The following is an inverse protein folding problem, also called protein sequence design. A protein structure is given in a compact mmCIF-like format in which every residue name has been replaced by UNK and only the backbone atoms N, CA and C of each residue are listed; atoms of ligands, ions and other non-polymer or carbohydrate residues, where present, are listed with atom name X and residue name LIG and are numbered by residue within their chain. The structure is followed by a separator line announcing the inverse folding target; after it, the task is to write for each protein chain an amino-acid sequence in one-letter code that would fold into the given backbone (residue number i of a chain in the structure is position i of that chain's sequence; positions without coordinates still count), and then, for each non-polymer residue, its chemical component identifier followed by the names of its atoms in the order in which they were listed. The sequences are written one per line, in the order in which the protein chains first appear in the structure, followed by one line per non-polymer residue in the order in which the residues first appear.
data_IF_897296967792
#
_entry.id   IF_897296967792
#
_cell.length_a   1.000
_cell.length_b   1.000
_cell.length_c   1.000
_cell.angle_alpha   90.00
_cell.angle_beta   90.00
_cell.angle_gamma   90.00
#
_symmetry.space_group_name_H-M   'P 1'
#
loop_
_entity.id
_entity.type
_entity.pdbx_description
1 polymer ?
#
# COMPACT_ATOMS: atom_id res chain seq x y z
N UNK A 1 -15.82 -15.04 31.81
CA UNK A 1 -16.87 -13.96 30.97
C UNK A 1 -16.02 -12.98 31.61
N UNK A 2 -14.77 -12.62 30.78
CA UNK A 2 -14.06 -11.45 30.58
C UNK A 2 -14.63 -10.36 30.86
N UNK A 3 -14.83 -9.36 31.73
CA UNK A 3 -15.12 -8.32 31.92
C UNK A 3 -14.78 -7.42 31.01
N UNK A 4 -16.08 -7.02 29.83
CA UNK A 4 -15.86 -6.14 28.85
C UNK A 4 -15.40 -4.74 29.49
N UNK A 5 -15.68 -3.85 30.66
CA UNK A 5 -15.29 -2.71 31.12
C UNK A 5 -14.04 -2.24 30.78
N UNK A 6 -13.07 -2.73 30.32
CA UNK A 6 -11.82 -2.35 30.41
C UNK A 6 -11.55 -2.39 28.47
N UNK A 7 -12.63 -2.67 27.85
CA UNK A 7 -12.81 -3.04 26.15
C UNK A 7 -12.09 -1.19 25.66
N UNK A 8 -11.19 -0.51 24.60
CA UNK A 8 -10.79 0.38 24.37
C UNK A 8 -12.35 0.71 23.47
N UNK A 9 -12.14 2.25 23.58
CA UNK A 9 -13.17 2.71 23.21
C UNK A 9 -13.23 3.27 21.82
N UNK A 10 -14.18 3.10 20.76
CA UNK A 10 -14.05 4.14 19.72
C UNK A 10 -13.45 5.49 19.24
N UNK A 11 -13.46 6.29 20.59
CA UNK A 11 -12.73 7.59 20.49
C UNK A 11 -11.46 7.54 20.79
N UNK A 12 -10.60 6.50 21.40
CA UNK A 12 -9.63 5.99 21.85
C UNK A 12 -8.80 5.15 20.62
N UNK A 13 -9.56 4.60 19.68
CA UNK A 13 -9.75 3.74 18.36
C UNK A 13 -9.01 5.19 17.09
N UNK A 14 -10.30 6.07 17.51
CA UNK A 14 -10.04 6.86 16.45
C UNK A 14 -8.14 8.20 16.49
N UNK A 15 -8.43 8.13 18.06
CA UNK A 15 -7.05 8.69 18.34
C UNK A 15 -5.79 7.88 17.60
N UNK A 16 -5.66 6.68 18.16
CA UNK A 16 -4.99 5.47 17.57
C UNK A 16 -4.90 5.54 16.25
N UNK A 17 -5.79 5.34 15.22
CA UNK A 17 -5.43 5.62 13.73
C UNK A 17 -4.95 7.00 13.71
N UNK A 18 -5.43 8.12 13.64
CA UNK A 18 -4.74 9.46 13.47
C UNK A 18 -3.26 9.52 13.89
N UNK A 19 -2.93 8.95 14.88
CA UNK A 19 -1.74 8.79 15.35
C UNK A 19 -0.76 7.99 14.71
N UNK A 20 -0.95 6.86 14.28
CA UNK A 20 -0.82 5.89 13.39
C UNK A 20 -0.58 6.35 11.64
N UNK A 21 -1.38 7.20 11.24
CA UNK A 21 -1.46 7.90 10.44
C UNK A 21 -0.63 8.93 9.88
N UNK A 22 -0.03 9.98 11.11
CA UNK A 22 0.58 10.56 11.03
C UNK A 22 2.43 10.12 11.32
N UNK A 23 2.25 9.03 11.56
CA UNK A 23 3.85 8.57 11.83
C UNK A 23 3.93 7.84 10.50
N UNK A 24 2.52 7.50 9.70
CA UNK A 24 3.47 7.22 8.17
C UNK A 24 2.95 7.68 6.85
N UNK A 25 2.72 9.07 7.90
CA UNK A 25 2.62 10.07 6.55
C UNK A 25 3.61 10.47 5.73
N UNK A 26 4.90 10.58 6.23
CA UNK A 26 6.00 11.03 5.73
C UNK A 26 6.44 10.50 4.71
N UNK A 27 6.69 9.25 5.11
CA UNK A 27 6.82 7.92 4.46
C UNK A 27 5.97 7.91 3.06
N UNK A 28 4.74 8.03 3.43
CA UNK A 28 3.45 7.46 2.41
C UNK A 28 3.61 8.86 1.47
N UNK A 29 3.97 10.28 1.77
CA UNK A 29 4.07 11.32 0.54
C UNK A 29 5.49 11.27 -0.44
N UNK A 30 6.43 10.50 0.21
CA UNK A 30 7.92 10.15 -0.47
C UNK A 30 7.34 9.22 -1.60
N UNK A 31 6.60 8.09 -0.99
CA UNK A 31 6.25 7.08 -2.06
C UNK A 31 5.67 7.68 -2.88
N UNK A 32 4.58 8.33 -2.82
CA UNK A 32 3.14 9.05 -3.96
C UNK A 32 4.01 10.20 -4.72
N UNK A 33 5.09 10.92 -4.36
CA UNK A 33 5.93 11.41 -4.54
C UNK A 33 6.74 11.11 -5.83
N UNK A 34 7.31 9.94 -5.71
CA UNK A 34 7.78 8.86 -6.47
C UNK A 34 7.15 8.31 -7.68
N UNK A 35 6.02 7.88 -7.04
CA UNK A 35 4.95 7.32 -8.05
C UNK A 35 4.22 8.17 -9.36
N UNK A 36 4.12 9.52 -8.84
CA UNK A 36 3.67 10.43 -9.29
C UNK A 36 4.91 10.82 -10.50
N UNK A 37 6.05 11.03 -9.74
CA UNK A 37 7.27 11.29 -10.86
C UNK A 37 7.35 10.26 -12.05
N UNK A 38 7.16 9.15 -12.16
CA UNK A 38 7.55 7.73 -12.99
C UNK A 38 6.21 7.86 -13.22
N UNK A 39 5.14 8.48 -13.09
CA UNK A 39 3.85 8.31 -13.97
C UNK A 39 3.56 9.69 -14.86
N UNK A 40 4.28 10.58 -14.35
CA UNK A 40 4.46 12.04 -15.15
C UNK A 40 5.07 11.69 -16.83
N UNK A 41 6.49 10.49 -16.38
CA UNK A 41 7.25 10.33 -17.48
C UNK A 41 6.40 9.52 -18.47
N UNK A 42 5.87 8.10 -17.87
CA UNK A 42 5.05 7.41 -18.68
C UNK A 42 3.55 7.92 -19.37
N UNK A 43 3.20 8.86 -18.71
CA UNK A 43 2.20 9.99 -19.28
C UNK A 43 2.10 11.03 -19.07
N UNK A 44 2.86 12.21 -20.13
CA UNK A 44 2.94 13.42 -20.67
C UNK A 44 1.76 14.12 -20.40
N UNK A 45 1.97 15.14 -20.03
CA UNK A 45 0.43 15.91 -19.94
C UNK A 45 -0.57 15.79 -18.87
N UNK A 46 -0.79 14.59 -18.66
CA UNK A 46 -1.56 13.68 -18.15
C UNK A 46 -1.64 14.02 -16.87
N UNK A 47 -0.19 13.97 -16.25
CA UNK A 47 0.08 13.68 -14.52
C UNK A 47 1.13 15.20 -14.21
N UNK A 48 0.53 15.84 -13.23
CA UNK A 48 0.90 17.33 -13.33
C UNK A 48 1.80 17.00 -11.99
N UNK A 49 2.95 17.48 -11.61
CA UNK A 49 4.08 17.31 -10.42
C UNK A 49 3.51 17.55 -8.97
N UNK A 50 2.75 18.89 -9.08
CA UNK A 50 2.11 19.54 -8.19
C UNK A 50 0.67 18.98 -7.71
N UNK A 51 0.41 17.76 -8.62
CA UNK A 51 -1.39 17.68 -8.27
C UNK A 51 -1.55 16.56 -7.67
N UNK A 52 -2.89 15.88 -7.46
CA UNK A 52 -3.46 14.78 -6.80
C UNK A 52 -2.95 13.36 -8.05
N UNK A 53 -2.66 12.39 -7.90
CA UNK A 53 -2.35 11.46 -9.39
C UNK A 53 -4.00 11.04 -9.42
N UNK A 54 -4.07 10.87 -10.72
CA UNK A 54 -5.68 10.98 -11.71
C UNK A 54 -5.90 9.27 -11.26
N UNK A 55 -6.95 9.14 -10.36
CA UNK A 55 -7.70 7.67 -10.33
C UNK A 55 -7.08 7.06 -11.03
N UNK A 56 -7.76 7.27 -12.62
CA UNK A 56 -8.22 6.12 -13.86
C UNK A 56 -6.46 5.71 -14.30
N UNK A 57 -5.72 6.11 -13.67
CA UNK A 57 -4.42 6.17 -14.24
C UNK A 57 -3.50 5.23 -13.21
N UNK A 58 -4.12 4.59 -12.18
CA UNK A 58 -3.34 3.50 -10.94
C UNK A 58 -3.63 2.00 -11.71
N UNK A 59 -4.50 1.83 -12.72
CA UNK A 59 -4.69 0.38 -13.31
C UNK A 59 -5.46 -0.03 -12.23
N UNK A 60 -5.95 0.34 -10.80
CA UNK A 60 -6.84 -0.31 -10.22
C UNK A 60 -7.93 0.26 -9.95
N UNK A 61 -9.38 -0.33 -9.95
CA UNK A 61 -10.78 0.64 -10.36
C UNK A 61 -10.74 1.66 -9.15
N UNK A 62 -10.28 1.35 -8.11
CA UNK A 62 -10.24 2.09 -6.40
C UNK A 62 -9.01 3.00 -6.14
N UNK A 63 -7.94 2.67 -6.88
CA UNK A 63 -6.35 2.91 -6.32
C UNK A 63 -6.20 2.57 -5.32
N UNK A 64 -6.34 1.45 -5.20
CA UNK A 64 -6.24 0.78 -3.49
C UNK A 64 -4.45 -0.09 -3.92
N UNK A 65 -4.38 -0.80 -4.84
CA UNK A 65 -3.42 -1.19 -5.14
C UNK A 65 -2.62 -1.00 -6.13
N UNK A 66 -1.40 -0.48 -6.18
CA UNK A 66 -0.32 -0.08 -7.08
C UNK A 66 0.58 -0.89 -7.43
N UNK A 67 0.20 -2.73 -7.28
CA UNK A 67 0.93 -3.75 -7.41
C UNK A 67 0.76 -3.40 -8.55
N UNK A 68 -0.42 -3.01 -9.50
CA UNK A 68 -0.58 -3.47 -11.29
C UNK A 68 0.40 -2.43 -12.09
N UNK A 69 1.70 -1.33 -11.55
CA UNK A 69 1.76 -0.41 -11.57
C UNK A 69 3.55 -0.68 -11.76
N UNK A 70 3.71 -2.09 -10.70
CA UNK A 70 5.12 -2.28 -10.14
C UNK A 70 6.22 -2.61 -11.31
N UNK A 71 5.85 -3.50 -12.23
CA UNK A 71 6.60 -3.17 -13.61
C UNK A 71 7.42 -1.99 -14.14
N UNK A 72 5.99 -1.02 -14.41
CA UNK A 72 6.45 0.06 -14.41
C UNK A 72 7.29 1.46 -13.98
N UNK A 73 7.28 1.41 -12.56
CA UNK A 73 8.04 1.75 -11.98
C UNK A 73 8.91 1.75 -10.87
N UNK A 74 9.48 0.30 -11.36
CA UNK A 74 10.75 -0.28 -11.13
C UNK A 74 12.21 0.58 -11.06
N UNK A 75 12.72 0.97 -9.68
CA UNK A 75 14.02 1.68 -9.61
C UNK A 75 15.63 1.38 -10.89
N UNK A 76 14.80 -0.23 -10.47
CA UNK A 76 16.46 -0.29 -11.13
C UNK A 76 15.65 -1.71 -12.16
N UNK A 77 15.05 -1.80 -13.72
CA UNK A 77 14.80 -2.54 -14.42
C UNK A 77 15.84 -3.70 -14.81
N UNK A 78 17.02 -3.64 -14.51
CA UNK A 78 17.73 -4.67 -15.05
C UNK A 78 18.34 -5.82 -13.97
N UNK A 79 18.07 -5.52 -12.76
CA UNK A 79 17.79 -6.64 -11.48
C UNK A 79 16.37 -7.68 -11.82
N UNK A 80 16.64 -8.87 -12.85
CA UNK A 80 15.60 -9.65 -12.46
C UNK A 80 14.97 -9.85 -11.67
N UNK A 81 13.48 -9.94 -10.85
CA UNK A 81 13.47 -11.11 -9.55
C UNK A 81 13.08 -11.93 -9.38
N UNK A 82 13.31 -12.97 -8.45
CA UNK A 82 13.58 -14.49 -8.59
C UNK A 82 12.42 -15.08 -9.33
N UNK A 83 12.44 -15.44 -10.47
CA UNK A 83 11.10 -16.62 -10.88
C UNK A 83 11.55 -17.91 -10.42
N UNK A 84 11.13 -18.21 -9.61
CA UNK A 84 11.07 -19.85 -8.91
C UNK A 84 9.95 -20.75 -9.96
N UNK A 85 9.32 -20.40 -11.03
CA UNK A 85 8.67 -21.21 -11.70
C UNK A 85 9.01 -22.43 -12.69
N UNK A 86 10.65 -22.01 -13.37
CA UNK A 86 11.00 -22.81 -13.94
C UNK A 86 12.03 -23.91 -12.77
N UNK A 87 12.14 -23.88 -11.91
CA UNK A 87 13.28 -24.54 -10.79
C UNK A 87 11.99 -25.21 -10.25
N UNK A 88 10.82 -24.79 -10.10
CA UNK A 88 9.86 -25.97 -9.58
C UNK A 88 9.34 -26.54 -10.46
N UNK A 89 9.32 -26.06 -11.78
CA UNK A 89 8.79 -27.27 -12.91
C UNK A 89 10.16 -28.83 -13.21
N UNK A 90 11.44 -28.26 -13.00
CA UNK A 90 12.66 -29.28 -12.81
C UNK A 90 12.32 -30.17 -11.79
N UNK A 91 11.63 -29.88 -10.83
CA UNK A 91 12.03 -31.02 -9.68
C UNK A 91 10.33 -31.50 -9.16
N UNK A 92 9.50 -31.43 -10.79
CA UNK A 92 8.12 -31.65 -10.42
C UNK A 92 7.19 -31.24 -9.27
N UNK A 93 7.24 -30.35 -8.55
CA UNK A 93 6.32 -29.85 -7.90
C UNK A 93 5.03 -29.64 -8.20
N UNK A 94 4.31 -30.58 -7.60
CA UNK A 94 2.52 -30.88 -7.44
C UNK A 94 2.01 -29.45 -6.51
N UNK A 95 0.68 -28.89 -6.79
CA UNK A 95 0.16 -28.22 -6.03
C UNK A 95 0.08 -28.96 -4.60
N UNK A 96 -0.10 -30.04 -4.14
CA UNK A 96 0.18 -30.47 -2.51
C UNK A 96 1.12 -30.52 -2.22
N UNK A 97 2.22 -30.80 -3.03
CA UNK A 97 3.86 -30.56 -2.35
C UNK A 97 3.97 -29.38 -1.78
N UNK A 98 3.69 -28.22 -2.17
CA UNK A 98 3.54 -27.02 -1.72
C UNK A 98 3.32 -26.49 -0.16
N UNK A 99 1.60 -27.43 -0.04
CA UNK A 99 1.27 -27.28 1.33
C UNK A 99 1.99 -28.45 1.81
N UNK A 100 2.69 -29.11 1.73
CA UNK A 100 3.50 -29.79 2.58
C UNK A 100 4.33 -29.77 2.67
N UNK A 101 5.65 -28.69 1.94
CA UNK A 101 6.28 -27.91 2.46
C UNK A 101 5.59 -27.02 3.28
N UNK A 102 4.83 -26.16 3.29
CA UNK A 102 4.05 -25.29 4.24
C UNK A 102 3.72 -26.10 5.67
N UNK A 103 3.47 -27.24 5.68
CA UNK A 103 3.34 -27.86 7.06
C UNK A 103 4.21 -28.40 7.34
N UNK A 104 5.91 -29.03 6.91
CA UNK A 104 6.65 -28.88 6.96
C UNK A 104 6.94 -27.58 7.91
N UNK A 105 7.52 -26.40 7.00
CA UNK A 105 7.42 -24.89 7.71
C UNK A 105 7.11 -24.84 9.54
N UNK A 106 5.38 -24.97 9.28
CA UNK A 106 5.20 -24.80 10.46
C UNK A 106 5.17 -25.84 11.28
N UNK A 107 5.91 -27.59 11.39
CA UNK A 107 6.12 -28.52 11.93
C UNK A 107 7.30 -27.73 12.47
N UNK A 108 8.28 -27.50 12.03
CA UNK A 108 9.84 -26.73 11.89
C UNK A 108 9.61 -25.96 13.42
N UNK A 109 8.56 -24.76 13.27
CA UNK A 109 8.74 -24.50 14.25
C UNK A 109 7.83 -24.58 15.40
N UNK A 110 7.62 -25.88 15.91
CA UNK A 110 7.22 -26.55 16.87
C UNK A 110 5.95 -26.31 17.30
N UNK A 111 4.84 -26.53 15.92
CA UNK A 111 3.39 -26.09 15.65
C UNK A 111 3.13 -27.38 15.57
N UNK A 112 1.73 -27.71 15.64
CA UNK A 112 1.24 -28.65 14.99
C UNK A 112 1.11 -29.10 14.47
N UNK A 113 1.44 -30.16 13.18
CA UNK A 113 1.07 -30.83 12.07
C UNK A 113 -0.61 -30.99 12.08
N UNK A 114 -1.12 -30.77 10.62
CA UNK A 114 -2.09 -30.71 10.02
C UNK A 114 -2.85 -31.83 9.94
N UNK A 115 -3.99 -32.15 10.37
CA UNK A 115 -4.66 -33.73 10.92
C UNK A 115 -4.72 -33.98 9.41
N UNK A 116 -4.78 -35.67 9.32
CA UNK A 116 -5.26 -36.23 8.24
C UNK A 116 -6.69 -35.78 7.57
N UNK A 117 -7.53 -35.22 8.38
CA UNK A 117 -8.72 -34.88 7.71
C UNK A 117 -9.11 -33.98 6.75
N UNK A 118 -7.87 -32.44 6.95
CA UNK A 118 -7.40 -31.16 6.15
C UNK A 118 -7.00 -31.97 4.30
N UNK A 119 -6.20 -32.81 4.84
CA UNK A 119 -5.73 -33.36 2.86
C UNK A 119 -6.68 -33.96 2.59
N UNK A 120 -7.19 -34.51 3.03
CA UNK A 120 -8.52 -35.65 2.73
C UNK A 120 -9.91 -34.93 1.89
N UNK A 121 -9.62 -33.93 2.49
CA UNK A 121 -10.75 -32.99 2.91
C UNK A 121 -10.57 -31.54 1.92
N UNK A 122 -9.63 -31.05 1.81
CA UNK A 122 -9.36 -30.04 1.00
C UNK A 122 -9.09 -29.82 0.20
N UNK A 123 -9.46 -28.75 -0.97
CA UNK A 123 -8.96 -28.78 -2.35
C UNK A 123 -7.88 -27.95 -2.67
N UNK A 124 -7.04 -28.82 -3.15
CA UNK A 124 -5.76 -28.20 -3.51
C UNK A 124 -5.50 -27.53 -4.45
N UNK A 125 -6.35 -28.55 -5.71
CA UNK A 125 -6.27 -27.61 -7.12
C UNK A 125 -7.52 -26.79 -7.30
N UNK A 126 -6.99 -25.55 -8.20
CA UNK A 126 -8.37 -24.73 -8.63
C UNK A 126 -9.08 -25.69 -9.32
N UNK A 127 -10.33 -25.52 -9.19
CA UNK A 127 -11.85 -25.88 -9.35
C UNK A 127 -12.00 -25.30 -10.85
N UNK A 128 -11.89 -25.65 -11.79
CA UNK A 128 -12.46 -24.81 -13.06
C UNK A 128 -13.62 -23.74 -12.27
N UNK A 129 -13.01 -22.41 -13.16
CA UNK A 129 -14.12 -21.09 -12.60
C UNK A 129 -13.35 -20.87 -11.84
N UNK A 130 -12.23 -20.16 -10.87
CA UNK A 130 -12.25 -18.83 -9.81
C UNK A 130 -10.69 -18.61 -9.64
N UNK A 131 -10.51 -17.83 -9.88
CA UNK A 131 -8.99 -17.14 -9.35
C UNK A 131 -8.81 -16.22 -8.69
N UNK A 132 -7.90 -16.54 -8.16
CA UNK A 132 -7.03 -16.27 -7.14
C UNK A 132 -5.38 -15.55 -7.40
N UNK A 133 -4.90 -14.76 -7.09
CA UNK A 133 -3.48 -14.00 -7.42
C UNK A 133 -2.43 -13.64 -6.27
N UNK A 134 -1.18 -14.02 -6.19
CA UNK A 134 0.12 -13.16 -5.53
C UNK A 134 -0.23 -12.50 -4.16
N UNK A 135 1.26 -12.45 -3.94
CA UNK A 135 2.06 -13.29 -3.28
C UNK A 135 2.76 -12.31 -1.74
N UNK A 136 3.18 -13.25 -0.32
CA UNK A 136 3.32 -13.08 0.50
C UNK A 136 4.87 -12.60 0.81
N UNK A 137 5.87 -11.99 0.00
CA UNK A 137 7.18 -11.68 -0.46
C UNK A 137 7.20 -10.94 0.76
N UNK A 138 8.34 -10.46 1.82
CA UNK A 138 9.38 -10.89 2.31
C UNK A 138 9.95 -11.16 3.82
N UNK A 139 9.19 -12.17 4.62
CA UNK A 139 9.88 -11.73 5.80
C UNK A 139 9.52 -13.69 5.94
N UNK A 140 11.19 -14.09 6.19
CA UNK A 140 11.43 -15.36 6.65
C UNK A 140 11.26 -15.77 8.19
N UNK A 141 10.66 -16.52 9.18
CA UNK A 141 10.65 -16.81 10.40
C UNK A 141 11.17 -18.14 10.75
N UNK A 142 11.59 -19.17 9.52
CA UNK A 142 11.77 -20.44 9.30
C UNK A 142 13.38 -20.90 10.69
N UNK A 143 12.80 -22.16 11.09
CA UNK A 143 13.96 -22.16 11.90
C UNK A 143 13.68 -21.70 13.58
N UNK A 144 12.93 -20.96 13.78
CA UNK A 144 12.89 -19.91 14.67
C UNK A 144 11.80 -20.23 15.86
N UNK A 145 12.70 -21.75 16.66
CA UNK A 145 11.68 -22.35 17.66
C UNK A 145 11.13 -21.13 18.84
N UNK A 146 12.14 -20.59 19.00
CA UNK A 146 11.70 -19.66 20.14
C UNK A 146 10.43 -18.53 19.51
N UNK A 147 10.30 -17.93 18.17
CA UNK A 147 9.12 -17.40 17.50
C UNK A 147 8.10 -18.22 17.38
N UNK A 148 7.88 -19.69 17.12
CA UNK A 148 6.84 -20.67 17.23
C UNK A 148 6.60 -20.67 18.95
N UNK A 149 7.06 -21.14 19.30
CA UNK A 149 6.96 -21.16 20.92
C UNK A 149 5.76 -19.44 21.51
N UNK A 150 6.17 -18.64 21.04
CA UNK A 150 5.84 -17.48 21.41
C UNK A 150 4.45 -17.30 20.40
N UNK A 151 4.41 -17.52 19.33
CA UNK A 151 3.35 -17.67 18.19
C UNK A 151 1.94 -18.46 18.87
N UNK A 152 2.67 -19.56 19.09
CA UNK A 152 1.41 -20.80 19.33
C UNK A 152 0.97 -20.28 21.09
N UNK A 153 1.65 -19.78 22.04
CA UNK A 153 0.94 -19.27 23.35
C UNK A 153 -0.24 -17.71 22.86
N UNK A 154 0.35 -17.16 22.21
CA UNK A 154 -0.09 -15.45 20.99
C UNK A 154 -1.69 -16.22 20.84
N UNK A 155 -1.78 -17.28 19.83
CA UNK A 155 -2.82 -18.15 19.09
C UNK A 155 -3.51 -18.95 19.89
N UNK A 156 -2.81 -19.37 20.81
CA UNK A 156 -3.79 -20.71 21.67
C UNK A 156 -4.51 -19.60 22.94
N UNK A 157 -4.63 -18.46 23.07
CA UNK A 157 -4.92 -17.17 23.82
C UNK A 157 -6.47 -16.81 23.26
N UNK A 158 -6.80 -17.02 21.90
CA UNK A 158 -7.96 -16.93 20.92
C UNK A 158 -8.17 -15.18 21.43
N UNK A 159 -10.08 -15.21 21.32
CA UNK A 159 -10.44 -14.16 21.94
C UNK A 159 -10.74 -14.04 23.42
N UNK A 160 -9.63 -14.53 24.23
CA UNK A 160 -9.95 -15.08 25.42
C UNK A 160 -9.77 -13.98 26.73
N UNK A 161 -9.11 -13.24 25.87
CA UNK A 161 -8.04 -11.81 26.51
C UNK A 161 -8.00 -10.50 25.84
N UNK A 162 -8.67 -9.23 25.86
CA UNK A 162 -8.17 -7.83 25.24
C UNK A 162 -7.39 -7.90 24.54
N UNK A 163 -6.64 -7.93 23.29
CA UNK A 163 -6.22 -7.76 22.32
C UNK A 163 -4.61 -7.02 22.78
N UNK A 164 -4.92 -6.16 23.81
CA UNK A 164 -4.16 -4.91 24.30
C UNK A 164 -3.02 -6.23 25.12
N UNK A 165 -3.43 -7.00 26.15
CA UNK A 165 -2.70 -7.91 27.06
C UNK A 165 -1.91 -8.85 26.26
N UNK A 166 -2.36 -9.41 25.19
CA UNK A 166 -1.97 -10.00 24.16
C UNK A 166 -0.50 -9.76 23.91
N UNK A 167 -0.79 -8.56 23.14
CA UNK A 167 0.09 -8.15 22.43
C UNK A 167 1.18 -7.44 23.69
N UNK A 168 0.69 -6.88 24.43
CA UNK A 168 1.99 -6.57 26.20
C UNK A 168 2.73 -7.64 26.11
N UNK A 169 2.14 -9.04 26.46
CA UNK A 169 2.76 -10.42 27.20
C UNK A 169 3.81 -10.71 25.57
N UNK A 170 3.41 -10.66 24.43
CA UNK A 170 4.56 -11.46 23.26
C UNK A 170 5.11 -10.32 22.55
N UNK A 171 4.88 -9.08 22.31
CA UNK A 171 5.77 -7.82 21.98
C UNK A 171 6.36 -6.62 22.95
N UNK A 172 5.87 -6.83 24.17
CA UNK A 172 6.24 -5.84 25.33
C UNK A 172 5.45 -4.60 24.84
N UNK A 173 4.41 -4.45 24.44
CA UNK A 173 4.12 -3.62 24.01
C UNK A 173 2.36 -3.65 23.84
N UNK A 174 2.00 -2.12 25.06
CA UNK A 174 0.52 -2.00 25.10
C UNK A 174 -0.31 -1.22 24.08
N UNK A 175 0.58 -0.66 22.82
CA UNK A 175 0.29 -0.27 22.02
C UNK A 175 0.38 -0.15 20.98
N UNK A 176 -0.29 0.24 19.54
CA UNK A 176 0.45 0.22 18.61
C UNK A 176 1.18 0.82 18.27
N UNK A 177 2.71 0.96 17.13
CA UNK A 177 3.21 2.17 16.69
C UNK A 177 3.85 1.76 15.30
N UNK A 178 3.99 3.03 14.69
CA UNK A 178 4.39 2.62 13.13
C UNK A 178 6.01 2.00 13.01
N UNK A 179 6.55 2.65 13.85
CA UNK A 179 8.53 2.29 13.90
C UNK A 179 8.51 0.99 13.72
N UNK A 180 7.93 -0.19 13.91
CA UNK A 180 8.46 -1.44 13.22
C UNK A 180 8.39 -1.36 11.40
N UNK A 181 6.90 -0.75 11.32
CA UNK A 181 6.98 -0.45 9.48
C UNK A 181 8.21 0.39 8.78
N UNK A 182 7.99 1.77 9.76
CA UNK A 182 9.14 2.52 9.05
C UNK A 182 10.58 2.35 9.02
N UNK A 183 10.55 1.23 10.28
CA UNK A 183 12.17 0.47 10.50
C UNK A 183 12.41 -0.67 8.65
N UNK A 184 11.75 -1.58 9.08
CA UNK A 184 11.53 -2.15 7.46
C UNK A 184 11.82 -1.69 6.37
N UNK A 185 10.66 -0.50 6.15
CA UNK A 185 11.37 0.47 4.92
C UNK A 185 12.27 1.39 5.13
N UNK A 186 13.20 1.78 5.84
CA UNK A 186 14.45 2.50 5.97
C UNK A 186 15.16 2.40 4.84
N UNK A 187 15.74 1.29 4.14
CA UNK A 187 16.50 1.61 2.93
C UNK A 187 15.53 2.09 1.80
N UNK A 188 14.15 2.01 1.72
CA UNK A 188 13.78 2.63 0.32
C UNK A 188 13.31 4.08 0.89
N UNK A 189 13.09 4.73 1.85
CA UNK A 189 13.48 5.76 2.67
C UNK A 189 13.87 6.66 2.46
N UNK A 190 15.27 6.04 2.76
CA UNK A 190 16.97 6.76 2.51
C UNK A 190 16.87 6.57 0.97
N UNK A 191 16.72 5.80 0.06
CA UNK A 191 16.95 6.41 -1.24
C UNK A 191 15.87 7.13 -1.85
N UNK A 192 14.67 7.48 -1.61
CA UNK A 192 13.71 8.43 -1.76
C UNK A 192 14.13 9.72 -1.50
N UNK A 193 14.35 9.82 -0.42
CA UNK A 193 15.00 11.38 0.95
C UNK A 193 16.28 11.70 -0.35
N UNK A 194 17.09 10.55 -0.84
CA UNK A 194 18.29 11.01 -1.53
C UNK A 194 17.92 11.40 -2.79
N UNK A 195 16.45 10.77 -3.49
CA UNK A 195 15.97 11.42 -5.27
C UNK A 195 15.70 12.74 -4.78
N UNK A 196 15.09 13.38 -3.53
CA UNK A 196 14.55 15.11 -3.08
C UNK A 196 15.47 15.50 -2.82
N UNK A 197 16.82 15.37 -1.98
CA UNK A 197 18.34 16.25 -2.15
C UNK A 197 18.71 16.26 -3.35
N UNK A 198 18.65 15.59 -4.33
CA UNK A 198 19.06 15.83 -5.77
C UNK A 198 18.02 16.54 -6.53
N UNK A 199 16.62 17.54 -6.00
CA UNK A 199 15.76 17.97 -6.83
C UNK A 199 15.10 17.10 -7.90
N UNK A 200 15.29 15.67 -8.11
CA UNK A 200 14.35 15.21 -9.01
C UNK A 200 13.16 14.69 -8.53
N UNK A 201 12.41 15.20 -7.06
CA UNK A 201 11.09 14.62 -6.40
C UNK A 201 10.69 15.83 -5.63
N UNK A 202 9.11 15.90 -6.47
CA UNK A 202 8.61 17.37 -5.46
C UNK A 202 7.63 16.42 -4.58
N UNK A 203 7.65 16.76 -3.88
CA UNK A 203 7.00 15.64 -2.45
C UNK A 203 5.52 16.82 -2.18
N UNK A 204 4.74 16.05 -1.76
CA UNK A 204 2.85 16.39 -1.56
C UNK A 204 2.55 16.83 -2.83
N UNK A 205 1.15 17.50 -2.43
CA UNK A 205 0.23 17.89 -3.59
C UNK A 205 -0.67 19.02 -3.53
N UNK A 206 -0.84 20.19 -3.80
CA UNK A 206 -1.82 20.81 -3.81
C UNK A 206 -3.44 19.71 -3.86
N UNK A 207 -4.02 20.18 -2.18
CA UNK A 207 -5.39 19.52 -2.83
C UNK A 207 -6.28 20.85 -2.96
N UNK A 208 -6.65 20.62 -4.44
CA UNK A 208 -7.45 21.62 -4.96
C UNK A 208 -9.08 21.49 -3.95
N UNK A 209 -9.36 22.34 -3.37
CA UNK A 209 -10.43 22.23 -2.53
C UNK A 209 -12.04 22.51 -4.09
N UNK A 210 -12.01 21.19 -4.24
CA UNK A 210 -13.37 20.83 -4.86
C UNK A 210 -14.37 21.10 -4.83
N UNK A 211 -14.79 22.86 -5.34
CA UNK A 211 -15.76 23.10 -6.07
C UNK A 211 -15.52 21.66 -7.02
N UNK A 212 -16.44 21.09 -7.83
CA UNK A 212 -16.01 20.91 -9.26
C UNK A 212 -15.29 21.98 -10.29
N UNK A 213 -14.12 21.45 -10.84
CA UNK A 213 -13.66 21.96 -11.82
C UNK A 213 -14.88 22.56 -12.67
N UNK A 214 -15.31 23.70 -13.03
CA UNK A 214 -15.83 24.41 -14.05
C UNK A 214 -14.15 25.33 -14.53
N UNK A 215 -13.71 24.14 -16.20
CA UNK A 215 -13.38 24.75 -16.91
C UNK A 215 -14.92 25.62 -17.07
N UNK A 216 -15.19 26.58 -16.88
CA UNK A 216 -16.04 27.78 -17.46
C UNK A 216 -14.98 27.93 -18.83
N UNK A 217 -15.24 27.57 -19.94
CA UNK A 217 -14.60 28.18 -20.87
C UNK A 217 -14.70 29.76 -21.04
N UNK A 218 -14.03 30.85 -20.07
CA UNK A 218 -13.99 31.78 -20.46
C UNK A 218 -14.51 32.42 -21.84
N UNK A 219 -15.49 32.52 -22.01
CA UNK A 219 -16.41 32.55 -23.35
C UNK A 219 -15.23 33.68 -24.01
N UNK A 220 -14.60 33.70 -25.37
CA UNK A 220 -13.91 34.58 -26.00
C UNK A 220 -14.63 36.09 -26.02
N UNK A 221 -16.11 35.80 -26.09
CA UNK A 221 -16.85 36.73 -25.90
C UNK A 221 -16.60 37.87 -25.20
N UNK A 222 -16.33 38.03 -24.00
CA UNK A 222 -15.90 39.09 -23.24
C UNK A 222 -14.47 40.21 -23.66
N UNK A 223 -13.96 39.55 -24.06
CA UNK A 223 -12.89 40.13 -24.73
C UNK A 223 -13.34 40.91 -26.06
N UNK A 224 -13.95 40.15 -26.81
CA UNK A 224 -14.93 41.40 -28.07
C UNK A 224 -15.59 42.45 -27.57
N UNK A 225 -16.63 41.97 -26.21
CA UNK A 225 -17.46 43.33 -26.16
C UNK A 225 -16.29 43.65 -24.99
N UNK A 226 -14.92 43.73 -24.48
CA UNK A 226 -13.94 45.03 -24.26
C UNK A 226 -13.54 46.07 -25.35
N UNK A 227 -13.12 44.93 -26.43
CA UNK A 227 -12.49 45.65 -27.50
C UNK A 227 -13.55 46.38 -28.04
N UNK A 228 -14.94 46.10 -28.56
CA UNK A 228 -15.92 46.59 -29.33
C UNK A 228 -16.17 48.09 -28.23
N UNK A 229 -15.77 48.03 -26.74
CA UNK A 229 -16.53 49.00 -26.11
C UNK A 229 -14.81 50.28 -26.19
N UNK A 230 -13.91 49.83 -26.15
CA UNK A 230 -12.49 50.32 -26.55
C UNK A 230 -13.13 51.46 -27.82
N UNK A 231 -13.00 50.56 -28.81
CA UNK A 231 -12.57 50.69 -30.11
C UNK A 231 -14.15 52.17 -30.57
N UNK A 232 -15.92 51.53 -29.83
CA UNK A 232 -16.37 52.84 -29.90
C UNK A 232 -16.71 53.70 -29.24
N UNK A 233 -15.89 53.80 -27.61
CA UNK A 233 -15.56 54.90 -27.42
C UNK A 233 -14.30 55.82 -27.62
N UNK A 234 -14.00 55.59 -28.71
CA UNK A 234 -12.73 56.12 -29.24
C UNK A 234 -13.26 56.98 -30.72
N UNK A 235 -14.85 56.36 -31.18
CA UNK A 235 -15.68 56.56 -32.67
C UNK A 235 -16.24 57.57 -32.31
N UNK A 236 -17.01 57.84 -31.28
CA UNK A 236 -18.17 58.70 -30.97
C UNK A 236 -18.16 59.59 -30.24
N UNK A 237 -17.21 60.24 -29.65
CA UNK A 237 -16.77 61.51 -29.25
C UNK A 237 -15.46 62.48 -29.41
N UNK A 238 -15.58 63.18 -30.54
CA UNK A 238 -14.18 63.79 -30.62
C UNK A 238 -14.65 64.84 -30.11
N UNK A 239 -13.95 65.01 -28.66
CA UNK A 239 -13.48 67.03 -28.31
C UNK A 239 -12.07 66.72 -28.35
#
# INVERSE_FOLDING_TARGET
MSDRSEAMTTAEERRLVEQLWQELKPLYDLVHAYIRQQMAQMYPGHVQLDQPIPLHLTKDLFGTMLTYLEHDIIPFPDIEGIDLGPAMKRKNFTEESIFQYADEFFVALNLTRVPDRFWNLSIFKKIPNRHMAWPLHLCDLHGSVAAGKKLKVLLGLGSSKPWEDILEEFAGVKTFSAKSCLKYFQPLRDYLEKLVAEGQLNVGWKCENNGFSTRSFMPTTIWLILILKFILSNIFFPL
#
